data_IF_917040667010
#
_entry.id   IF_917040667010
#
_cell.length_a   1.000
_cell.length_b   1.000
_cell.length_c   1.000
_cell.angle_alpha   90.00
_cell.angle_beta   90.00
_cell.angle_gamma   90.00
#
_symmetry.space_group_name_H-M   'P 1'
#
loop_
_entity.id
_entity.type
_entity.pdbx_description
1 polymer ?
#
# COMPACT_ATOMS: atom_id res chain seq x y z
N UNK A 1 -38.07 42.52 -24.99
CA UNK A 1 -38.38 41.59 -26.02
C UNK A 1 -36.87 41.17 -25.81
N UNK A 2 -36.83 39.38 -25.45
CA UNK A 2 -35.37 38.68 -25.85
C UNK A 2 -34.42 38.58 -24.86
N UNK A 3 -33.98 37.51 -24.25
CA UNK A 3 -34.64 36.04 -24.35
C UNK A 3 -33.57 35.15 -23.35
N UNK A 4 -34.42 34.69 -22.91
CA UNK A 4 -34.19 33.38 -21.51
C UNK A 4 -34.30 32.71 -22.26
N UNK A 5 -32.69 31.83 -22.17
CA UNK A 5 -32.60 30.51 -22.54
C UNK A 5 -32.92 29.15 -21.67
N UNK A 6 -34.01 28.21 -22.27
CA UNK A 6 -34.64 26.84 -21.35
C UNK A 6 -32.86 26.15 -20.72
N UNK A 7 -33.40 25.62 -19.93
CA UNK A 7 -32.75 24.57 -18.81
C UNK A 7 -33.69 23.23 -19.74
N UNK A 8 -32.61 22.28 -20.23
CA UNK A 8 -33.04 21.35 -20.88
C UNK A 8 -32.63 20.42 -19.55
N UNK A 9 -34.31 19.92 -19.41
CA UNK A 9 -33.89 18.72 -18.54
C UNK A 9 -34.48 17.64 -19.78
N UNK A 10 -33.49 16.24 -19.78
CA UNK A 10 -34.09 15.36 -20.48
C UNK A 10 -33.81 14.22 -19.69
N UNK A 11 -34.35 13.05 -19.16
CA UNK A 11 -35.51 12.69 -19.19
C UNK A 11 -35.41 11.23 -19.42
N UNK A 12 -35.32 10.33 -18.57
CA UNK A 12 -35.51 8.90 -18.93
C UNK A 12 -35.50 7.91 -19.91
N UNK A 13 -34.78 7.47 -20.20
CA UNK A 13 -34.95 5.83 -20.92
C UNK A 13 -34.41 4.86 -20.52
N UNK A 14 -34.84 3.73 -19.37
CA UNK A 14 -34.41 2.07 -19.35
C UNK A 14 -35.59 2.02 -20.12
N UNK A 15 -35.36 0.60 -21.84
CA UNK A 15 -35.21 -0.37 -20.45
C UNK A 15 -34.07 -1.30 -21.47
N UNK A 16 -33.36 -2.35 -20.59
CA UNK A 16 -32.86 -3.95 -21.43
C UNK A 16 -33.42 -4.59 -20.57
N UNK A 17 -34.47 -5.82 -21.19
CA UNK A 17 -34.28 -6.86 -20.85
C UNK A 17 -33.76 -7.50 -21.98
N UNK A 18 -33.17 -8.94 -21.64
CA UNK A 18 -33.02 -9.88 -22.41
C UNK A 18 -32.21 -10.82 -21.72
N UNK A 19 -33.09 -12.35 -21.39
CA UNK A 19 -32.39 -13.27 -20.13
C UNK A 19 -31.52 -14.23 -22.11
N UNK A 20 -30.34 -14.46 -21.45
CA UNK A 20 -29.82 -15.84 -21.68
C UNK A 20 -29.08 -16.67 -21.73
N UNK A 21 -29.37 -17.84 -20.93
CA UNK A 21 -28.47 -18.80 -20.65
C UNK A 21 -28.09 -20.11 -21.38
N UNK A 22 -26.66 -20.37 -21.01
CA UNK A 22 -26.50 -21.44 -21.60
C UNK A 22 -25.11 -21.67 -20.41
N UNK A 23 -24.83 -23.05 -19.92
CA UNK A 23 -24.57 -24.22 -19.74
C UNK A 23 -23.14 -24.29 -20.03
N UNK A 24 -22.21 -24.97 -19.05
CA UNK A 24 -21.71 -26.16 -18.88
C UNK A 24 -21.17 -27.03 -17.91
N UNK A 25 -22.17 -27.87 -17.15
CA UNK A 25 -21.43 -28.07 -15.74
C UNK A 25 -20.14 -29.47 -15.82
N UNK A 26 -19.81 -29.63 -14.88
CA UNK A 26 -18.14 -30.35 -14.64
C UNK A 26 -18.06 -31.61 -15.09
N UNK A 27 -16.54 -32.05 -15.47
CA UNK A 27 -16.47 -33.70 -15.17
C UNK A 27 -14.95 -33.52 -14.26
N UNK A 28 -14.95 -33.76 -13.20
CA UNK A 28 -13.72 -34.58 -12.77
C UNK A 28 -13.71 -36.31 -13.33
N UNK A 29 -12.86 -36.44 -14.22
CA UNK A 29 -12.01 -37.84 -14.07
C UNK A 29 -11.89 -38.66 -12.78
N UNK A 30 -12.15 -40.05 -12.83
CA UNK A 30 -11.77 -40.96 -12.11
C UNK A 30 -10.79 -41.35 -12.14
N UNK A 31 -10.32 -42.16 -10.80
CA UNK A 31 -9.08 -43.06 -11.04
C UNK A 31 -7.68 -42.95 -11.18
N UNK A 32 -6.72 -43.41 -10.77
CA UNK A 32 -6.13 -44.52 -10.05
C UNK A 32 -5.16 -44.05 -9.23
N UNK A 33 -5.08 -45.02 -7.89
CA UNK A 33 -4.11 -45.18 -7.03
C UNK A 33 -3.41 -46.52 -7.86
N UNK A 34 -1.87 -46.46 -7.61
CA UNK A 34 -1.23 -48.04 -7.94
C UNK A 34 0.24 -47.73 -6.99
N UNK A 35 -0.18 -48.07 -5.98
CA UNK A 35 0.58 -48.50 -4.60
C UNK A 35 1.33 -49.63 -5.31
N UNK A 36 3.13 -49.44 -5.31
CA UNK A 36 3.60 -50.80 -5.53
C UNK A 36 5.12 -50.30 -4.98
N UNK A 37 5.29 -51.27 -4.16
CA UNK A 37 6.31 -51.04 -3.77
C UNK A 37 7.20 -52.39 -3.85
N UNK A 38 8.43 -52.29 -4.54
CA UNK A 38 9.21 -53.79 -4.59
C UNK A 38 10.53 -52.67 -5.61
N UNK A 39 11.72 -52.25 -4.59
CA UNK A 39 12.94 -51.39 -4.78
C UNK A 39 14.01 -52.03 -3.90
N UNK A 40 14.74 -53.49 -4.43
CA UNK A 40 15.42 -53.83 -4.00
C UNK A 40 16.98 -53.31 -3.92
N UNK A 41 17.37 -52.16 -4.41
CA UNK A 41 18.34 -51.57 -4.71
C UNK A 41 18.23 -49.98 -3.66
N UNK A 42 19.75 -49.84 -2.74
CA UNK A 42 19.91 -49.09 -1.43
C UNK A 42 19.92 -47.70 -2.29
N UNK A 43 18.70 -46.92 -3.25
CA UNK A 43 19.01 -45.56 -3.06
C UNK A 43 18.11 -45.29 -2.21
N UNK A 44 18.36 -43.48 -1.47
CA UNK A 44 17.34 -43.06 -0.21
C UNK A 44 16.52 -42.91 -0.98
N UNK A 45 15.22 -43.09 -0.52
CA UNK A 45 13.51 -42.91 -0.82
C UNK A 45 13.79 -41.10 -0.20
N UNK A 46 13.68 -40.48 -1.63
CA UNK A 46 13.15 -39.33 -0.96
C UNK A 46 12.15 -39.02 -0.55
N UNK A 47 12.34 -38.61 0.86
CA UNK A 47 11.36 -38.50 1.86
C UNK A 47 10.83 -36.79 1.77
N UNK A 48 9.79 -36.75 0.96
CA UNK A 48 9.20 -35.21 1.10
C UNK A 48 8.47 -34.50 2.21
N UNK A 49 8.33 -35.46 2.96
CA UNK A 49 8.20 -34.60 4.48
C UNK A 49 9.52 -34.56 5.43
N UNK A 50 10.55 -35.35 4.94
CA UNK A 50 11.87 -34.55 5.70
C UNK A 50 12.31 -33.63 4.84
N UNK A 51 12.47 -33.30 3.38
CA UNK A 51 12.45 -31.96 2.33
C UNK A 51 11.93 -31.02 2.98
N UNK A 52 10.27 -31.00 2.86
CA UNK A 52 9.60 -29.87 3.61
C UNK A 52 9.79 -29.61 4.91
N UNK A 53 10.48 -30.44 5.72
CA UNK A 53 10.71 -29.85 7.18
C UNK A 53 12.16 -29.62 7.40
N UNK A 54 12.99 -29.90 6.15
CA UNK A 54 14.16 -28.90 6.10
C UNK A 54 14.29 -27.36 5.32
N UNK A 55 12.77 -27.27 4.58
CA UNK A 55 12.81 -26.20 4.17
C UNK A 55 11.66 -25.47 5.11
N UNK A 56 11.29 -25.69 5.86
CA UNK A 56 10.48 -25.18 7.07
C UNK A 56 11.52 -24.81 7.44
N UNK A 57 12.41 -25.48 8.08
CA UNK A 57 13.87 -25.02 8.87
C UNK A 57 14.34 -23.70 8.37
N UNK A 58 14.80 -23.93 7.58
CA UNK A 58 15.64 -22.67 6.29
C UNK A 58 14.65 -21.35 6.59
N UNK A 59 13.58 -21.58 5.85
CA UNK A 59 12.68 -20.59 6.13
C UNK A 59 12.38 -19.82 7.32
N UNK A 60 12.25 -21.08 8.94
CA UNK A 60 12.06 -20.33 9.96
C UNK A 60 13.28 -19.71 10.62
N UNK A 61 14.67 -20.51 9.89
CA UNK A 61 15.83 -19.55 10.53
C UNK A 61 15.97 -18.13 9.91
N UNK A 62 16.07 -18.31 8.72
CA UNK A 62 15.67 -16.93 7.39
C UNK A 62 14.86 -16.00 8.64
N UNK A 63 13.49 -15.88 8.90
CA UNK A 63 12.53 -15.79 9.60
C UNK A 63 13.08 -15.15 10.76
N UNK A 64 13.70 -15.75 12.01
CA UNK A 64 14.13 -15.81 13.20
C UNK A 64 15.47 -14.77 12.46
N UNK A 65 16.67 -15.25 11.92
CA UNK A 65 17.47 -13.90 11.36
C UNK A 65 17.22 -12.92 11.16
N UNK A 66 16.13 -12.61 10.41
CA UNK A 66 15.74 -10.97 9.93
C UNK A 66 15.24 -10.42 10.87
N UNK A 67 14.00 -11.12 11.94
CA UNK A 67 13.64 -10.93 13.35
C UNK A 67 14.90 -9.94 14.42
N UNK A 68 15.93 -11.09 14.44
CA UNK A 68 16.74 -10.83 15.31
C UNK A 68 17.80 -9.87 14.98
N UNK A 69 18.23 -9.17 13.61
CA UNK A 69 18.41 -8.36 12.53
C UNK A 69 17.45 -6.51 12.71
N UNK A 70 16.59 -6.64 12.49
CA UNK A 70 15.33 -6.18 12.83
C UNK A 70 15.32 -5.49 14.00
N UNK A 71 15.32 -6.55 15.10
CA UNK A 71 15.64 -6.30 16.65
C UNK A 71 16.68 -5.61 17.18
N UNK A 72 18.10 -6.07 16.24
CA UNK A 72 19.10 -4.93 16.76
C UNK A 72 19.30 -3.94 16.04
N UNK A 73 19.28 -3.57 15.13
CA UNK A 73 18.79 -2.14 14.06
C UNK A 73 17.88 -1.60 14.43
N UNK A 74 17.01 -1.98 15.46
CA UNK A 74 16.02 -1.20 16.50
C UNK A 74 16.44 -0.43 17.49
N UNK A 75 17.40 -1.35 18.57
CA UNK A 75 18.35 -1.69 19.29
C UNK A 75 19.90 -0.63 19.41
N UNK A 76 20.03 -0.33 17.82
CA UNK A 76 21.12 0.22 17.74
C UNK A 76 20.69 1.87 16.99
N UNK A 77 18.99 1.96 16.78
CA UNK A 77 18.73 3.65 16.34
C UNK A 77 19.34 3.88 14.68
N UNK A 78 19.34 2.21 14.26
CA UNK A 78 19.35 2.40 12.56
C UNK A 78 17.73 2.30 11.73
N UNK A 79 17.57 3.17 11.01
CA UNK A 79 16.19 3.00 10.78
C UNK A 79 16.58 1.56 9.23
N UNK A 80 15.73 1.08 9.28
CA UNK A 80 15.79 -0.01 8.05
C UNK A 80 14.38 0.06 7.64
N UNK A 81 14.30 -0.63 6.33
CA UNK A 81 12.57 -0.69 6.10
C UNK A 81 11.87 -1.48 6.73
N UNK A 82 12.43 -2.61 6.95
CA UNK A 82 11.89 -4.06 7.87
C UNK A 82 11.08 -2.90 9.16
N UNK A 83 12.15 -2.02 9.53
CA UNK A 83 11.63 -1.55 11.08
C UNK A 83 10.91 -0.40 10.89
N UNK A 84 10.53 -0.01 9.54
CA UNK A 84 9.18 0.98 9.27
C UNK A 84 8.29 0.35 8.38
N UNK A 85 8.47 -1.20 8.77
CA UNK A 85 6.90 -1.75 7.98
C UNK A 85 5.41 -2.58 9.18
N UNK A 86 4.65 -2.10 8.79
CA UNK A 86 3.43 -2.86 9.37
C UNK A 86 3.00 -4.26 8.66
N UNK A 87 1.71 -4.79 9.40
CA UNK A 87 1.31 -5.18 8.85
C UNK A 87 0.57 -5.57 7.22
N UNK A 88 -0.08 -4.17 7.24
CA UNK A 88 -0.79 -3.91 6.07
C UNK A 88 0.05 -3.07 5.10
N UNK A 89 1.53 -2.50 5.76
CA UNK A 89 2.44 -1.19 4.75
C UNK A 89 3.84 -1.75 4.92
N UNK A 90 3.87 -2.67 3.72
CA UNK A 90 5.54 -2.98 3.47
C UNK A 90 6.28 -1.85 2.73
N UNK A 91 7.19 -1.45 3.36
CA UNK A 91 8.06 -0.22 3.10
C UNK A 91 9.15 -1.69 2.80
N UNK A 92 9.81 -1.32 1.43
CA UNK A 92 10.66 -2.60 0.37
C UNK A 92 12.11 -1.73 0.46
N UNK A 93 12.16 -0.39 0.27
CA UNK A 93 13.25 0.27 0.35
C UNK A 93 13.56 1.38 0.59
N UNK A 94 14.67 1.69 1.24
CA UNK A 94 14.70 3.29 1.64
C UNK A 94 16.11 3.66 1.16
N UNK A 95 16.51 5.06 1.13
CA UNK A 95 18.03 5.53 0.55
C UNK A 95 18.63 4.69 1.61
N UNK A 96 20.15 4.50 0.84
CA UNK A 96 21.43 4.23 1.62
C UNK A 96 21.63 6.49 2.06
N UNK A 97 22.83 5.85 3.31
CA UNK A 97 23.66 6.86 3.70
C UNK A 97 22.97 8.61 3.59
N UNK A 98 21.45 8.43 4.49
CA UNK A 98 21.03 9.57 5.10
C UNK A 98 21.50 10.17 6.42
N UNK A 99 21.66 11.42 6.23
CA UNK A 99 22.59 12.00 7.19
C UNK A 99 20.90 12.34 8.69
N UNK A 100 21.15 12.69 9.56
CA UNK A 100 20.68 12.81 10.38
C UNK A 100 18.77 13.89 10.38
N UNK A 101 19.09 14.26 9.68
CA UNK A 101 17.95 15.52 9.17
C UNK A 101 16.50 14.51 8.19
N UNK A 102 17.45 14.03 7.24
CA UNK A 102 16.71 12.97 6.34
C UNK A 102 16.65 12.12 6.79
N UNK A 103 17.25 11.42 7.79
CA UNK A 103 16.20 10.26 8.43
C UNK A 103 14.88 11.24 9.57
N UNK A 104 15.19 11.92 10.07
CA UNK A 104 13.72 12.75 10.44
C UNK A 104 12.78 12.67 9.71
N UNK A 105 12.90 13.60 8.69
CA UNK A 105 12.05 13.66 7.11
C UNK A 105 11.34 12.22 6.91
N UNK A 106 12.28 11.33 6.84
CA UNK A 106 12.05 10.25 6.17
C UNK A 106 10.87 9.14 7.50
N UNK A 107 11.21 9.15 8.81
CA UNK A 107 10.34 9.08 9.67
C UNK A 107 8.67 9.37 9.61
N UNK A 108 9.22 10.97 9.33
CA UNK A 108 7.93 11.60 10.01
C UNK A 108 6.84 11.81 8.74
N UNK A 109 7.55 11.31 7.20
CA UNK A 109 6.79 11.02 6.42
C UNK A 109 6.49 9.59 6.23
N UNK A 110 6.80 8.55 6.56
CA UNK A 110 6.11 6.99 6.51
C UNK A 110 5.30 6.85 7.93
N UNK A 111 5.50 7.79 8.97
CA UNK A 111 4.05 8.06 10.22
C UNK A 111 3.39 8.35 9.50
N UNK A 112 3.25 9.64 8.82
CA UNK A 112 2.24 9.97 8.13
C UNK A 112 1.20 9.32 7.17
N UNK A 113 2.30 8.95 6.06
CA UNK A 113 1.74 7.38 5.30
C UNK A 113 1.16 6.51 5.73
N UNK A 114 1.70 6.21 7.06
CA UNK A 114 0.77 4.62 7.75
C UNK A 114 -0.18 5.66 8.19
N UNK A 115 -0.43 6.61 9.01
CA UNK A 115 -1.97 7.24 9.32
C UNK A 115 -2.88 7.46 8.37
N UNK A 116 -2.45 7.73 7.21
CA UNK A 116 -2.63 8.25 5.93
C UNK A 116 -3.81 6.95 5.37
N UNK A 117 -2.78 6.14 5.31
CA UNK A 117 -3.23 4.82 4.92
C UNK A 117 -4.40 4.09 6.07
N UNK A 118 -4.26 3.93 7.38
CA UNK A 118 -4.65 3.34 8.39
C UNK A 118 -6.29 3.97 8.01
N UNK A 119 -6.13 5.79 7.44
CA UNK A 119 -7.98 6.39 7.43
C UNK A 119 -8.67 5.16 6.48
N UNK A 120 -7.99 5.73 5.36
CA UNK A 120 -8.26 4.40 4.32
C UNK A 120 -9.12 2.66 4.72
N UNK A 121 -8.27 2.03 5.66
CA UNK A 121 -8.03 0.74 5.52
C UNK A 121 -9.09 0.78 6.71
N UNK A 122 -9.19 1.60 7.42
CA UNK A 122 -10.37 1.62 8.32
C UNK A 122 -12.06 2.10 8.20
N UNK A 123 -11.80 3.62 7.47
CA UNK A 123 -12.76 4.37 7.07
C UNK A 123 -13.26 5.24 8.16
N UNK A 124 -12.29 4.95 9.41
CA UNK A 124 -11.94 6.26 10.58
C UNK A 124 -10.76 6.78 10.70
N UNK A 125 -10.86 7.80 11.49
CA UNK A 125 -9.80 8.34 12.55
C UNK A 125 -8.95 9.54 11.44
N UNK A 126 -10.06 10.36 10.85
CA UNK A 126 -9.32 10.64 10.06
C UNK A 126 -8.88 12.56 10.63
N UNK A 127 -9.09 12.50 11.96
CA UNK A 127 -8.33 13.40 12.93
C UNK A 127 -6.89 13.27 13.07
N UNK A 128 -6.80 11.75 12.71
CA UNK A 128 -5.31 11.29 13.37
C UNK A 128 -4.22 12.14 12.07
N UNK A 129 -4.76 12.55 11.01
CA UNK A 129 -3.59 13.74 9.95
C UNK A 129 -3.23 14.79 10.43
N UNK A 130 -4.08 15.05 11.05
CA UNK A 130 -3.72 16.76 11.21
C UNK A 130 -2.64 17.35 12.25
N UNK A 131 -2.00 16.31 13.44
CA UNK A 131 -0.93 16.92 13.21
C UNK A 131 0.47 16.61 12.28
N UNK A 132 0.18 15.76 11.72
CA UNK A 132 1.09 15.22 10.60
C UNK A 132 1.59 16.13 9.08
N UNK A 133 0.10 17.23 8.68
CA UNK A 133 -0.18 18.11 8.15
C UNK A 133 0.24 19.58 8.04
N UNK A 134 0.13 20.21 7.15
CA UNK A 134 -0.28 21.46 7.00
C UNK A 134 -1.53 21.84 6.91
N UNK A 135 -2.26 22.62 7.78
CA UNK A 135 -4.56 23.33 7.52
C UNK A 135 -4.33 22.76 6.15
N UNK A 136 -3.87 23.49 5.24
CA UNK A 136 -4.59 22.95 3.37
C UNK A 136 -4.53 21.61 3.69
N UNK A 137 -3.06 20.81 3.58
CA UNK A 137 -2.95 19.34 3.39
C UNK A 137 -3.92 18.85 4.17
N UNK A 138 -4.31 18.57 5.24
CA UNK A 138 -5.46 17.98 6.06
C UNK A 138 -6.67 18.26 5.63
N UNK A 139 -7.32 19.69 4.72
CA UNK A 139 -8.60 19.66 4.71
C UNK A 139 -8.81 18.50 3.13
N UNK A 140 -7.54 18.61 2.33
CA UNK A 140 -7.40 17.98 1.20
C UNK A 140 -7.85 16.29 1.43
N UNK A 141 -7.31 15.89 2.50
CA UNK A 141 -7.72 14.79 3.76
C UNK A 141 -8.92 14.60 3.75
N UNK A 142 -9.16 15.53 4.30
CA UNK A 142 -10.57 15.25 4.82
C UNK A 142 -11.89 15.52 4.05
N UNK A 143 -11.61 16.04 2.77
CA UNK A 143 -12.56 16.26 1.60
C UNK A 143 -12.49 15.21 0.57
N UNK A 144 -11.54 14.13 0.89
CA UNK A 144 -11.12 12.85 0.14
C UNK A 144 -12.03 11.93 0.95
N UNK A 145 -12.05 11.66 2.20
CA UNK A 145 -12.52 11.02 3.25
C UNK A 145 -13.68 11.03 3.28
N UNK A 146 -14.36 12.45 3.02
CA UNK A 146 -15.89 12.52 3.39
C UNK A 146 -16.51 11.89 1.97
N UNK A 147 -15.80 12.25 0.81
CA UNK A 147 -16.43 11.67 -0.57
C UNK A 147 -15.97 10.29 -0.76
N UNK A 148 -15.05 9.27 0.04
CA UNK A 148 -15.15 8.14 0.20
C UNK A 148 -16.43 7.37 0.50
N UNK A 149 -17.37 8.84 0.96
CA UNK A 149 -18.59 8.01 1.43
C UNK A 149 -18.68 6.93 2.58
N UNK A 150 -17.91 6.66 3.41
CA UNK A 150 -17.63 5.50 4.06
C UNK A 150 -17.11 3.97 4.19
N UNK A 151 -16.44 4.04 2.31
CA UNK A 151 -15.95 2.95 1.85
C UNK A 151 -14.60 2.74 2.60
N UNK A 152 -13.90 1.48 2.91
CA UNK A 152 -13.07 0.80 3.81
C UNK A 152 -11.92 0.16 1.87
N UNK A 153 -10.60 0.11 2.90
CA UNK A 153 -9.61 -0.28 1.68
C UNK A 153 -9.16 -1.71 1.94
N UNK A 154 -9.48 -3.11 1.16
CA UNK A 154 -8.59 -4.29 2.32
C UNK A 154 -7.46 -4.64 1.56
N UNK A 155 -6.45 -5.41 1.82
CA UNK A 155 -5.19 -5.49 1.02
C UNK A 155 -3.94 -5.09 1.91
N UNK A 156 -2.88 -5.11 1.28
CA UNK A 156 -1.36 -4.73 2.03
C UNK A 156 -0.60 -3.75 1.03
N UNK A 157 -0.55 -2.35 1.28
CA UNK A 157 0.79 -1.66 0.53
C UNK A 157 1.65 -2.22 0.43
N UNK A 158 2.87 -2.09 -0.47
CA UNK A 158 3.84 -2.25 -0.78
C UNK A 158 4.35 -0.43 -0.98
N UNK A 159 5.57 -0.28 -0.76
CA UNK A 159 6.34 0.82 -0.65
C UNK A 159 7.72 1.29 -0.64
N UNK A 160 8.41 1.85 -1.96
CA UNK A 160 9.65 1.92 -1.84
C UNK A 160 10.01 3.61 -1.91
N UNK A 161 10.55 3.80 -0.86
CA UNK A 161 11.14 5.47 -0.71
C UNK A 161 12.31 5.38 -1.76
N UNK A 162 12.24 6.32 -2.07
CA UNK A 162 12.97 6.42 -3.85
C UNK A 162 14.15 7.33 -3.44
N UNK A 163 13.93 8.73 -3.14
CA UNK A 163 14.49 9.93 -2.18
C UNK A 163 14.27 10.48 -0.76
N UNK A 164 14.65 11.35 -0.22
CA UNK A 164 14.83 12.24 0.59
C UNK A 164 15.86 13.50 0.62
N UNK A 165 15.24 14.62 0.02
CA UNK A 165 16.02 15.64 -0.05
C UNK A 165 15.68 16.70 0.51
N UNK A 166 16.53 18.15 1.52
CA UNK A 166 16.50 19.02 2.08
C UNK A 166 16.25 20.42 1.06
N UNK A 167 15.39 20.49 0.96
CA UNK A 167 15.08 21.55 -0.18
C UNK A 167 15.80 22.98 0.38
N UNK A 168 15.52 23.49 1.22
CA UNK A 168 15.75 24.61 1.48
C UNK A 168 16.10 24.58 3.44
N UNK A 169 17.68 24.06 3.32
CA UNK A 169 17.78 23.93 4.49
C UNK A 169 18.08 25.12 5.54
N UNK A 170 18.32 26.30 5.17
CA UNK A 170 18.33 27.70 6.14
C UNK A 170 17.12 28.25 5.72
N UNK A 171 16.03 28.45 5.39
CA UNK A 171 15.01 28.47 5.78
C UNK A 171 14.20 28.85 7.21
N UNK A 172 13.14 29.77 7.58
CA UNK A 172 13.09 29.89 8.62
C UNK A 172 11.89 28.49 9.12
N UNK A 173 11.31 28.43 7.95
CA UNK A 173 10.46 27.01 8.12
C UNK A 173 11.51 25.86 7.26
N UNK A 174 12.13 24.86 7.37
CA UNK A 174 13.00 24.34 6.19
C UNK A 174 11.93 23.18 5.85
N UNK A 175 12.29 22.97 3.96
CA UNK A 175 11.71 22.27 3.63
C UNK A 175 12.24 20.86 3.28
N UNK A 176 11.51 20.02 2.49
CA UNK A 176 12.23 18.90 1.96
C UNK A 176 11.19 17.99 1.15
N UNK A 177 12.23 17.26 0.40
CA UNK A 177 11.30 16.14 -0.68
C UNK A 177 11.37 15.25 -0.62
N UNK A 178 10.36 14.25 -0.51
CA UNK A 178 10.50 12.69 -1.12
C UNK A 178 9.28 12.28 -2.08
N UNK A 179 10.89 11.26 -2.50
CA UNK A 179 9.71 10.65 -3.60
C UNK A 179 9.73 9.15 -3.47
N UNK A 180 8.65 8.89 -3.77
CA UNK A 180 8.42 7.32 -3.47
C UNK A 180 7.39 7.03 -4.73
N UNK A 181 7.41 5.36 -4.35
CA UNK A 181 6.68 4.20 -5.63
C UNK A 181 5.85 3.46 -4.54
N UNK A 182 4.55 3.96 -4.63
CA UNK A 182 3.28 3.03 -3.98
C UNK A 182 2.99 1.55 -4.95
N UNK A 183 2.94 0.59 -4.87
CA UNK A 183 2.62 -0.35 -5.60
C UNK A 183 1.12 -0.76 -4.25
N UNK A 184 -0.08 -0.82 -5.02
CA UNK A 184 -1.44 -0.41 -4.43
C UNK A 184 -2.33 -1.58 -5.69
N UNK A 185 -1.67 -2.38 -5.96
CA UNK A 185 -2.22 -3.62 -7.10
C UNK A 185 -2.91 -4.47 -6.13
N UNK A 186 -2.73 -4.32 -5.12
CA UNK A 186 -3.26 -5.61 -4.30
C UNK A 186 -4.76 -5.07 -3.29
N UNK A 187 -4.83 -3.96 -4.07
CA UNK A 187 -5.90 -2.88 -2.78
C UNK A 187 -7.55 -3.07 -3.23
N UNK A 188 -8.32 -3.56 -2.62
CA UNK A 188 -9.26 -3.44 -3.26
C UNK A 188 -10.61 -2.40 -1.89
N UNK A 189 -11.10 -1.60 -2.59
CA UNK A 189 -12.37 -0.72 -2.08
C UNK A 189 -13.57 -1.90 -1.66
N UNK A 190 -14.24 -1.72 -0.81
CA UNK A 190 -15.59 -1.84 -0.93
C UNK A 190 -16.68 -0.77 0.28
N UNK A 191 -17.61 -0.83 -0.48
CA UNK A 191 -18.64 0.22 0.11
C UNK A 191 -19.06 -0.40 1.18
N UNK A 192 -19.74 0.64 2.11
CA UNK A 192 -20.70 0.42 3.81
C UNK A 192 -21.49 -1.04 3.86
N UNK A 193 -21.75 -1.52 2.34
CA UNK A 193 -22.39 -2.87 2.25
C UNK A 193 -21.69 -3.68 2.22
N UNK A 194 -20.04 -4.31 2.06
CA UNK A 194 -19.45 -5.32 1.57
C UNK A 194 -19.49 -5.25 0.11
N UNK A 195 -19.98 -4.40 -0.99
CA UNK A 195 -19.45 -4.74 -2.30
C UNK A 195 -18.19 -4.09 -2.73
N UNK A 196 -17.25 -4.64 -3.32
CA UNK A 196 -16.50 -4.28 -4.18
C UNK A 196 -16.67 -3.36 -5.07
N UNK A 197 -16.04 -2.32 -4.91
CA UNK A 197 -16.48 -0.59 -5.73
C UNK A 197 -15.25 -0.32 -6.23
N UNK A 198 -13.78 -1.00 -6.40
CA UNK A 198 -12.55 -0.91 -6.62
C UNK A 198 -12.33 -0.33 -8.42
N UNK A 199 -11.95 0.77 -8.52
CA UNK A 199 -11.34 1.63 -9.46
C UNK A 199 -10.20 1.32 -9.83
N UNK A 200 -9.88 0.06 -11.09
CA UNK A 200 -8.60 -0.13 -11.20
C UNK A 200 -7.67 0.85 -12.09
N UNK A 201 -8.50 2.05 -11.95
CA UNK A 201 -7.29 3.05 -12.62
C UNK A 201 -7.01 4.16 -11.35
N UNK A 202 -7.44 3.76 -10.82
CA UNK A 202 -7.65 5.10 -9.65
C UNK A 202 -7.08 4.38 -8.31
N UNK A 203 -7.32 3.22 -8.13
CA UNK A 203 -6.93 2.34 -6.43
C UNK A 203 -5.85 1.19 -6.53
N UNK A 204 -5.64 0.87 -8.15
CA UNK A 204 -5.17 -0.41 -8.53
C UNK A 204 -4.22 -0.11 -9.42
N UNK A 205 -2.94 0.38 -9.06
CA UNK A 205 -1.38 0.85 -9.94
C UNK A 205 -0.19 1.13 -8.76
N UNK A 206 0.64 1.27 -9.68
CA UNK A 206 1.69 1.90 -8.80
C UNK A 206 1.93 3.38 -9.21
N UNK A 207 2.38 3.83 -7.99
CA UNK A 207 1.93 5.65 -8.17
C UNK A 207 2.92 5.79 -7.86
N UNK A 208 3.71 6.75 -8.70
CA UNK A 208 5.56 7.30 -8.06
C UNK A 208 4.68 8.50 -7.74
N UNK A 209 5.09 9.09 -6.49
CA UNK A 209 4.39 10.02 -5.60
C UNK A 209 5.38 11.12 -5.01
N UNK A 210 5.85 12.60 -5.24
CA UNK A 210 6.07 13.47 -4.93
C UNK A 210 5.56 14.18 -3.45
N UNK A 211 6.41 13.80 -2.56
CA UNK A 211 5.61 14.73 -1.12
C UNK A 211 6.33 15.45 -0.73
N UNK A 212 6.11 16.41 -0.35
CA UNK A 212 6.32 18.03 -0.09
C UNK A 212 6.51 18.30 1.38
N UNK A 213 7.43 18.43 2.53
CA UNK A 213 7.53 18.76 3.41
C UNK A 213 7.98 20.00 3.77
N UNK A 214 7.52 20.38 5.21
CA UNK A 214 7.74 21.84 5.84
C UNK A 214 8.33 21.35 7.06
N UNK A 215 9.26 22.01 7.78
CA UNK A 215 9.18 22.27 8.95
C UNK A 215 8.89 23.03 10.02
N UNK A 216 7.45 22.94 10.79
CA UNK A 216 6.83 23.93 11.88
C UNK A 216 7.42 23.51 12.97
N UNK A 217 8.25 24.58 13.62
CA UNK A 217 8.61 24.59 14.65
C UNK A 217 8.81 23.49 15.42
N UNK A 218 9.66 22.42 14.52
CA UNK A 218 10.75 21.76 15.24
C UNK A 218 10.00 20.46 14.23
N UNK A 219 8.60 20.24 13.97
CA UNK A 219 8.02 19.12 13.53
C UNK A 219 8.02 18.89 12.03
N UNK A 220 8.48 18.00 11.22
CA UNK A 220 8.01 17.69 9.97
C UNK A 220 6.50 17.23 9.45
N UNK A 221 5.93 18.34 8.83
CA UNK A 221 4.43 17.82 8.40
C UNK A 221 4.51 17.70 6.67
N UNK A 222 4.02 17.26 6.33
CA UNK A 222 3.61 17.14 5.03
C UNK A 222 2.34 18.44 4.58
N UNK A 223 2.71 19.15 3.64
CA UNK A 223 2.30 20.52 2.88
C UNK A 223 2.01 20.24 1.24
N UNK A 224 2.11 18.39 0.84
CA UNK A 224 1.55 18.80 -0.82
C UNK A 224 2.30 17.29 -1.09
N UNK A 225 1.21 16.91 -2.03
CA UNK A 225 1.22 15.26 -2.44
C UNK A 225 1.26 15.76 -4.10
N UNK A 226 1.70 14.87 -5.04
CA UNK A 226 2.09 15.13 -6.63
C UNK A 226 1.92 13.98 -7.47
N UNK A 227 1.42 13.04 -7.75
CA UNK A 227 1.31 12.11 -8.42
C UNK A 227 2.64 12.59 -9.72
N UNK A 228 3.90 11.70 -9.85
CA UNK A 228 4.67 12.29 -10.90
C UNK A 228 4.17 10.95 -12.28
N UNK A 229 4.41 9.93 -12.20
CA UNK A 229 3.65 9.00 -12.84
C UNK A 229 3.41 7.60 -12.15
N UNK A 230 2.57 6.97 -12.94
CA UNK A 230 1.69 5.68 -12.83
C UNK A 230 1.92 4.77 -14.07
N UNK A 231 2.12 3.94 -13.19
CA UNK A 231 2.60 2.20 -13.57
C UNK A 231 4.34 2.16 -14.07
N UNK A 232 4.66 3.26 -13.85
CA UNK A 232 5.78 3.51 -14.07
C UNK A 232 6.95 2.97 -13.15
N UNK A 233 6.79 3.31 -12.10
CA UNK A 233 7.91 3.42 -10.63
C UNK A 233 7.89 1.28 -10.29
N UNK A 234 8.56 0.86 -9.36
CA UNK A 234 8.79 -0.07 -9.25
C UNK A 234 9.23 -0.45 -7.45
N UNK A 235 8.69 -1.03 -6.89
CA UNK A 235 8.85 -1.11 -5.57
C UNK A 235 9.58 -2.61 -5.25
#
# INVERSE_FOLDING_TARGET
MQSLTPVSRHGRHRPVAVLLALLLACAPLVACSSESDDNPLGIPTYDPEAAASAEASESAASAEASASAAASAEAAGVVTAESLSTERYEVTSIPEDLDEQQTEVLKAFVNYDQVTWNIWFTGTGVENAEPLTTDEEYQIIVNNYEASSGEIVEGGLRIAIASVLITSPYSKNAQAEVVTCGDQSALTAYDAQGNDVSNPEVLQGRYETLITMINEDGTWKVSGEQTLSTNECAV
#
